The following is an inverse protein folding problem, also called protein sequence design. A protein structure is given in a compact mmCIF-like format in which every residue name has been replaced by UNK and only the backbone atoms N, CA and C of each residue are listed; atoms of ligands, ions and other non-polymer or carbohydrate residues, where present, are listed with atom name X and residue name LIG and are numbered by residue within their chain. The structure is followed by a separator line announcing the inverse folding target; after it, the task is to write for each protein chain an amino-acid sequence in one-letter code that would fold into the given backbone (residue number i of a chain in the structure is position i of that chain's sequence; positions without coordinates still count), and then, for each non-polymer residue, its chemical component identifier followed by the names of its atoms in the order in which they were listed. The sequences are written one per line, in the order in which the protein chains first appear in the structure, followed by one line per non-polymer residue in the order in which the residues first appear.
data_IF_614867900554
#
_entry.id   IF_614867900554
#
_cell.length_a   1.000
_cell.length_b   1.000
_cell.length_c   1.000
_cell.angle_alpha   90.00
_cell.angle_beta   90.00
_cell.angle_gamma   90.00
#
_symmetry.space_group_name_H-M   'P 1'
#
loop_
_entity.id
_entity.type
_entity.pdbx_description
1 polymer ?
#
# COMPACT_ATOMS: atom_id res chain seq x y z
N UNK A 1 -2.41 -7.69 -20.60
CA UNK A 1 -3.44 -8.11 -19.15
C UNK A 1 -2.38 -8.97 -18.44
N UNK A 2 -1.06 -9.14 -17.98
CA UNK A 2 -0.39 -9.85 -17.93
C UNK A 2 -0.45 -10.36 -16.26
N UNK A 3 -1.56 -11.49 -16.03
CA UNK A 3 -2.05 -12.16 -15.06
C UNK A 3 -0.91 -12.99 -14.10
N UNK A 4 -0.54 -12.65 -13.15
CA UNK A 4 0.91 -13.34 -12.38
C UNK A 4 0.72 -14.77 -13.09
N UNK A 5 1.10 -15.25 -13.69
CA UNK A 5 0.95 -17.13 -14.29
C UNK A 5 1.94 -17.71 -12.67
N UNK A 6 2.40 -17.14 -11.89
CA UNK A 6 3.67 -18.05 -11.20
C UNK A 6 3.13 -18.53 -10.18
N UNK A 7 1.99 -17.62 -9.91
CA UNK A 7 1.53 -18.31 -8.30
C UNK A 7 0.12 -18.59 -8.55
N UNK A 8 -0.43 -19.47 -7.89
CA UNK A 8 -1.70 -19.71 -7.97
C UNK A 8 -2.49 -18.84 -7.22
N UNK A 9 -3.83 -18.12 -7.69
CA UNK A 9 -4.92 -17.40 -6.82
C UNK A 9 -5.19 -17.71 -5.96
N UNK A 10 -5.37 -19.12 -4.74
CA UNK A 10 -5.27 -19.16 -3.68
C UNK A 10 -3.97 -19.11 -3.00
N UNK A 11 -2.83 -19.24 -3.65
CA UNK A 11 -1.61 -18.57 -2.61
C UNK A 11 -1.00 -17.47 -2.58
N UNK A 12 -1.67 -16.72 -3.90
CA UNK A 12 -1.41 -15.54 -3.90
C UNK A 12 -2.05 -15.12 -2.65
N UNK A 13 -3.72 -14.87 -2.65
CA UNK A 13 -4.57 -14.85 -1.17
C UNK A 13 -4.03 -14.85 -0.05
N UNK A 14 -3.22 -16.34 -0.01
CA UNK A 14 -2.63 -16.70 1.18
C UNK A 14 -1.89 -15.99 1.94
N UNK A 15 -0.71 -15.40 0.98
CA UNK A 15 0.56 -14.71 0.82
C UNK A 15 0.12 -13.31 1.57
N UNK A 16 -1.18 -12.23 1.00
CA UNK A 16 -1.68 -11.30 1.27
C UNK A 16 -2.24 -11.33 2.58
N UNK A 17 -2.82 -12.70 2.77
CA UNK A 17 -3.85 -12.38 4.11
C UNK A 17 -2.73 -12.67 5.31
N UNK A 18 -1.51 -12.89 4.89
CA UNK A 18 -0.67 -13.57 5.53
C UNK A 18 0.26 -11.77 6.10
N UNK A 19 0.70 -11.30 4.85
CA UNK A 19 1.21 -9.80 4.62
C UNK A 19 0.67 -9.05 6.10
N UNK A 20 -0.69 -9.06 5.75
CA UNK A 20 -1.48 -7.50 6.02
C UNK A 20 -1.29 -8.55 7.53
N UNK A 21 -1.24 -9.97 8.37
CA UNK A 21 -1.60 -9.77 9.56
C UNK A 21 -0.13 -9.83 10.15
N UNK A 22 1.04 -9.55 9.52
CA UNK A 22 2.09 -9.71 9.76
C UNK A 22 2.61 -8.12 10.46
N UNK A 23 1.76 -7.28 9.24
CA UNK A 23 1.62 -6.14 9.46
C UNK A 23 1.33 -5.19 10.81
N UNK A 24 0.39 -5.71 10.65
CA UNK A 24 -0.44 -5.44 11.88
C UNK A 24 -0.10 -6.09 12.89
N UNK A 25 0.57 -7.26 13.35
CA UNK A 25 1.35 -7.19 14.29
C UNK A 25 2.88 -6.64 14.81
N UNK A 26 3.16 -6.25 13.65
CA UNK A 26 4.61 -5.28 13.92
C UNK A 26 4.02 -3.85 14.44
N UNK A 27 3.28 -3.45 13.63
CA UNK A 27 2.51 -2.22 14.16
C UNK A 27 2.41 -2.13 15.85
N UNK A 28 1.62 -3.29 16.41
CA UNK A 28 1.48 -3.39 17.38
C UNK A 28 2.27 -3.34 18.48
N UNK A 29 3.53 -4.30 18.35
CA UNK A 29 4.79 -4.45 18.43
C UNK A 29 5.79 -3.10 18.51
N UNK A 30 6.09 -2.28 17.74
CA UNK A 30 6.07 -0.83 18.06
C UNK A 30 5.50 -0.21 18.74
N UNK A 31 4.39 0.00 18.52
CA UNK A 31 3.16 0.77 19.94
C UNK A 31 3.49 0.23 21.23
N UNK A 32 3.99 -0.82 21.32
CA UNK A 32 4.04 -1.06 22.59
C UNK A 32 5.75 -0.52 23.46
N UNK A 33 6.95 -0.64 22.18
CA UNK A 33 7.70 -0.07 22.77
C UNK A 33 7.88 1.23 22.89
N UNK A 34 7.11 1.64 22.06
CA UNK A 34 6.82 3.56 22.38
C UNK A 34 5.83 3.90 23.54
N UNK A 35 5.17 2.84 24.01
CA UNK A 35 4.77 2.73 25.47
C UNK A 35 5.98 2.66 26.69
N UNK A 36 6.67 1.42 25.92
CA UNK A 36 7.66 1.48 27.31
C UNK A 36 9.12 2.05 27.40
N UNK A 37 9.06 2.41 26.37
CA UNK A 37 10.06 4.00 26.52
C UNK A 37 11.51 3.04 25.33
N UNK A 38 12.84 3.72 25.69
CA UNK A 38 13.71 3.26 24.65
C UNK A 38 13.90 2.10 24.47
N UNK A 39 13.62 1.13 24.57
CA UNK A 39 13.63 -0.03 24.22
C UNK A 39 15.01 -1.47 25.25
N UNK A 40 15.07 -0.38 26.10
CA UNK A 40 15.59 -0.88 27.13
C UNK A 40 14.69 -1.25 29.01
N UNK A 41 14.96 -2.23 29.25
CA UNK A 41 14.16 -2.44 30.85
C UNK A 41 14.98 -2.79 31.48
N UNK A 42 14.96 -2.19 32.97
CA UNK A 42 15.31 -2.75 33.66
C UNK A 42 14.66 -3.87 35.00
N UNK A 43 15.55 -4.82 34.89
CA UNK A 43 14.75 -6.21 35.18
C UNK A 43 15.38 -6.43 36.95
N UNK A 44 14.44 -6.87 37.93
CA UNK A 44 14.73 -7.44 39.65
C UNK A 44 15.48 -6.26 40.64
N UNK A 45 15.52 -6.60 41.32
CA UNK A 45 16.15 -5.80 42.37
C UNK A 45 17.72 -5.65 42.36
N UNK A 46 18.81 -5.92 41.40
CA UNK A 46 19.68 -5.68 41.12
C UNK A 46 20.04 -5.01 40.06
N UNK A 47 19.15 -4.40 39.43
CA UNK A 47 18.97 -3.24 38.14
C UNK A 47 19.55 -3.48 36.72
N UNK A 48 19.41 -4.93 36.83
CA UNK A 48 19.99 -5.13 35.42
C UNK A 48 19.28 -4.88 34.18
N UNK A 49 19.76 -4.05 33.24
CA UNK A 49 19.30 -3.83 32.04
C UNK A 49 19.50 -4.72 31.13
N UNK A 50 18.39 -5.07 30.28
CA UNK A 50 18.04 -6.04 28.97
C UNK A 50 17.41 -5.31 28.07
N UNK A 51 17.19 -5.41 26.98
CA UNK A 51 16.19 -5.24 25.50
C UNK A 51 15.03 -5.91 26.18
N UNK A 52 14.16 -5.01 25.71
CA UNK A 52 12.70 -4.99 25.87
C UNK A 52 13.03 -6.18 24.84
N UNK A 53 11.86 -7.45 25.02
CA UNK A 53 11.02 -8.41 24.00
C UNK A 53 10.88 -8.24 22.99
N UNK A 54 9.98 -7.28 23.14
CA UNK A 54 9.54 -6.73 21.79
C UNK A 54 10.89 -6.09 20.37
N UNK A 55 11.55 -5.87 20.85
CA UNK A 55 12.82 -5.86 20.06
C UNK A 55 13.52 -6.82 19.20
N UNK A 56 13.34 -8.18 19.73
CA UNK A 56 13.70 -9.45 18.90
C UNK A 56 12.24 -9.90 17.74
N UNK A 57 11.13 -9.52 18.42
CA UNK A 57 9.86 -9.70 17.99
C UNK A 57 9.94 -8.89 16.71
N UNK A 58 9.96 -7.53 17.15
CA UNK A 58 10.33 -6.64 15.65
C UNK A 58 11.08 -7.27 14.42
N UNK A 59 12.28 -7.85 15.11
CA UNK A 59 13.28 -7.99 14.19
C UNK A 59 12.90 -9.51 13.56
N UNK A 60 12.18 -10.14 13.95
CA UNK A 60 11.89 -11.26 13.06
C UNK A 60 10.67 -10.89 12.51
N UNK A 61 9.72 -10.56 12.88
CA UNK A 61 8.66 -10.12 11.65
C UNK A 61 9.42 -8.95 10.93
N UNK A 62 9.97 -8.09 10.94
CA UNK A 62 10.29 -7.70 9.92
C UNK A 62 11.10 -8.35 8.90
N UNK A 63 12.07 -9.76 9.27
CA UNK A 63 12.69 -10.50 7.98
C UNK A 63 11.43 -11.19 7.88
N UNK A 64 10.21 -11.57 8.04
CA UNK A 64 9.36 -12.64 7.57
C UNK A 64 8.81 -11.54 6.33
N UNK A 65 8.56 -10.29 7.18
CA UNK A 65 7.84 -9.61 5.86
C UNK A 65 8.52 -9.23 4.86
N UNK A 66 10.12 -9.18 5.01
CA UNK A 66 11.14 -8.69 3.96
C UNK A 66 10.84 -9.92 2.63
N UNK A 67 10.50 -11.41 3.44
CA UNK A 67 10.45 -12.47 3.00
C UNK A 67 8.94 -12.61 1.92
N UNK A 68 7.59 -12.19 2.52
CA UNK A 68 7.08 -12.11 1.70
C UNK A 68 6.80 -11.09 1.14
N UNK A 69 7.54 -10.02 0.71
CA UNK A 69 7.46 -8.63 0.03
C UNK A 69 8.46 -9.37 -1.51
N UNK A 70 8.97 -9.95 -1.49
CA UNK A 70 9.70 -10.90 -2.31
C UNK A 70 9.07 -11.74 -2.92
N UNK A 71 8.39 -12.51 -2.00
CA UNK A 71 7.55 -13.85 -2.72
C UNK A 71 6.27 -12.92 -3.22
N UNK A 72 5.73 -11.92 -2.91
CA UNK A 72 4.95 -11.10 -3.28
C UNK A 72 4.87 -10.29 -4.65
N UNK A 73 5.92 -10.33 -4.47
CA UNK A 73 6.85 -9.08 -5.63
C UNK A 73 6.68 -7.47 -5.78
N UNK A 74 6.45 -7.17 -4.23
CA UNK A 74 6.18 -5.72 -4.33
C UNK A 74 7.49 -4.60 -4.00
N UNK A 75 8.75 -5.27 -4.41
CA UNK A 75 9.74 -4.50 -4.54
C UNK A 75 10.09 -4.42 -5.64
N UNK A 76 10.35 -2.87 -6.47
CA UNK A 76 10.95 -2.93 -8.12
C UNK A 76 12.46 -4.43 -8.31
N UNK A 77 12.63 -4.38 -7.34
CA UNK A 77 14.01 -5.73 -7.82
C UNK A 77 13.00 -7.02 -7.94
N UNK A 78 11.74 -7.59 -6.80
CA UNK A 78 11.40 -8.83 -6.94
C UNK A 78 10.63 -8.29 -8.08
N UNK A 79 9.86 -7.29 -8.18
CA UNK A 79 8.80 -7.42 -10.02
C UNK A 79 9.83 -7.80 -11.11
N UNK A 80 10.92 -7.00 -11.22
CA UNK A 80 11.73 -7.48 -12.24
C UNK A 80 12.27 -8.75 -12.08
N UNK A 81 12.59 -9.28 -11.38
CA UNK A 81 12.68 -11.20 -10.91
C UNK A 81 11.20 -11.90 -11.22
N UNK A 82 10.41 -11.57 -10.96
CA UNK A 82 9.32 -12.04 -11.52
C UNK A 82 8.60 -11.75 -12.78
N UNK A 83 9.47 -11.19 -13.62
CA UNK A 83 9.09 -10.39 -15.23
C UNK A 83 8.13 -9.91 -15.27
N UNK A 84 7.88 -9.84 -14.36
CA UNK A 84 6.50 -7.85 -14.28
C UNK A 84 6.91 -7.11 -14.96
N UNK A 85 6.32 -6.91 -15.97
CA UNK A 85 7.12 -5.68 -17.18
C UNK A 85 7.23 -4.50 -15.44
N UNK A 86 8.17 -4.28 -16.19
CA UNK A 86 8.28 -2.84 -14.91
C UNK A 86 7.71 -2.33 -16.38
N UNK A 87 6.10 -1.25 -16.17
CA UNK A 87 5.55 -0.49 -15.90
C UNK A 87 6.38 0.85 -16.54
N UNK A 88 6.04 1.63 -17.71
CA UNK A 88 5.96 3.00 -17.66
C UNK A 88 6.24 3.58 -16.12
N UNK A 89 7.09 4.28 -15.79
CA UNK A 89 7.00 4.86 -14.33
C UNK A 89 5.26 5.87 -14.13
N UNK A 90 4.61 5.01 -13.07
CA UNK A 90 3.32 5.61 -12.70
C UNK A 90 3.20 7.04 -12.79
N UNK A 91 1.88 7.30 -13.25
CA UNK A 91 1.46 8.82 -12.83
C UNK A 91 2.15 9.73 -11.79
N UNK A 92 3.02 10.45 -12.05
CA UNK A 92 3.49 11.38 -10.51
C UNK A 92 2.07 12.16 -10.03
N UNK A 93 2.69 12.40 -8.67
CA UNK A 93 1.33 13.32 -8.17
C UNK A 93 0.72 14.37 -9.08
N UNK A 94 1.66 14.85 -9.82
CA UNK A 94 1.55 16.16 -10.48
C UNK A 94 0.68 15.61 -11.95
N UNK A 95 0.85 14.29 -12.31
CA UNK A 95 0.17 13.79 -13.88
C UNK A 95 -0.99 13.59 -13.33
N UNK A 96 -1.52 13.15 -11.78
CA UNK A 96 -2.79 12.44 -11.10
C UNK A 96 -3.53 13.86 -11.49
N UNK A 97 -2.93 15.15 -10.93
CA UNK A 97 -3.66 16.07 -10.36
C UNK A 97 -3.97 16.85 -11.96
N UNK A 98 -3.21 16.58 -13.00
CA UNK A 98 -3.44 17.29 -14.40
C UNK A 98 -4.84 16.10 -15.23
N UNK A 99 -4.78 14.65 -14.63
CA UNK A 99 -6.00 13.90 -15.28
C UNK A 99 -7.22 14.12 -14.09
N UNK A 100 -6.96 14.51 -13.31
CA UNK A 100 -8.13 14.79 -12.46
C UNK A 100 -8.47 16.51 -12.57
N UNK A 101 -7.74 17.43 -12.68
CA UNK A 101 -8.51 18.33 -13.86
C UNK A 101 -9.01 18.29 -15.17
N UNK A 102 -8.13 17.45 -16.17
CA UNK A 102 -8.75 16.95 -17.21
C UNK A 102 -10.19 16.06 -17.27
N UNK A 103 -10.37 15.02 -16.42
CA UNK A 103 -11.74 14.16 -15.86
C UNK A 103 -13.02 15.73 -15.79
N UNK A 104 -12.10 16.87 -14.55
CA UNK A 104 -13.09 17.59 -14.28
C UNK A 104 -13.49 18.61 -15.93
N UNK A 105 -12.86 18.60 -16.37
CA UNK A 105 -12.64 19.40 -17.50
C UNK A 105 -13.83 18.58 -18.90
N UNK A 106 -13.94 17.47 -18.84
CA UNK A 106 -14.90 16.71 -19.51
C UNK A 106 -15.91 16.60 -19.04
N UNK A 107 -16.43 17.05 -17.75
CA UNK A 107 -17.84 17.28 -17.39
C UNK A 107 -18.28 17.90 -16.71
N UNK A 108 -17.86 19.17 -17.14
CA UNK A 108 -18.56 20.84 -17.06
C UNK A 108 -19.34 20.27 -18.58
N UNK A 109 -21.13 20.57 -18.14
CA UNK A 109 -21.89 20.48 -19.23
C UNK A 109 -21.75 21.71 -20.57
N UNK A 110 -20.45 22.56 -19.87
CA UNK A 110 -20.29 23.91 -21.03
C UNK A 110 -19.72 23.32 -22.17
N UNK A 111 -20.30 22.98 -23.57
CA UNK A 111 -19.88 23.33 -24.43
C UNK A 111 -18.38 24.60 -24.90
N UNK A 112 -17.45 24.31 -25.25
CA UNK A 112 -16.54 25.04 -25.13
C UNK A 112 -16.90 26.20 -25.99
N UNK A 113 -18.05 26.55 -26.78
CA UNK A 113 -19.12 28.03 -27.15
C UNK A 113 -19.39 28.71 -26.20
N UNK A 114 -19.73 28.23 -24.34
CA UNK A 114 -20.80 28.51 -24.11
C UNK A 114 -22.36 28.35 -24.43
N UNK A 115 -22.80 27.98 -25.41
CA UNK A 115 -24.17 27.56 -25.54
C UNK A 115 -24.71 26.65 -25.28
N UNK A 116 -25.74 26.62 -23.94
CA UNK A 116 -26.96 25.38 -23.34
C UNK A 116 -26.86 24.75 -24.38
N UNK A 117 -27.21 23.28 -24.06
CA UNK A 117 -27.42 22.06 -24.91
C UNK A 117 -28.80 22.68 -24.73
N UNK A 118 -30.15 22.93 -25.54
CA UNK A 118 -31.21 23.50 -25.29
C UNK A 118 -31.50 22.16 -25.58
N UNK A 119 -32.08 21.77 -24.51
CA UNK A 119 -33.31 20.39 -24.25
C UNK A 119 -34.12 20.76 -25.23
N UNK A 120 -34.36 20.16 -26.18
CA UNK A 120 -35.59 19.83 -27.36
C UNK A 120 -36.86 18.96 -26.66
N UNK A 121 -37.14 19.21 -25.53
CA UNK A 121 -38.36 18.65 -24.89
C UNK A 121 -39.44 19.70 -24.51
N UNK A 122 -40.59 19.19 -25.84
CA UNK A 122 -41.69 18.96 -25.29
C UNK A 122 -42.34 20.66 -25.16
N UNK A 123 -43.26 21.06 -25.85
CA UNK A 123 -44.59 22.01 -25.27
C UNK A 123 -45.41 21.74 -26.46
N UNK A 124 -46.60 21.34 -26.53
CA UNK A 124 -48.33 21.77 -27.22
C UNK A 124 -48.53 22.89 -28.15
N UNK A 125 -48.98 22.28 -29.10
CA UNK A 125 -50.48 22.59 -28.98
C UNK A 125 -50.81 21.87 -30.46
#
# INVERSE_FOLDING_TARGET
MFRQYWISPDRHRLLVERYCMLRDLLADAHAELRRGGPGLMVLGSHKQVKFHPAMVEIRQLSAELRALEVELALTPSSASKAGVPLGDPGPTLADLDRMAEEAAAEDDPRDPLGLLRVIEGGGAS
#
